data_IF_071276466567
#
_entry.id   IF_071276466567
#
_cell.length_a   1.000
_cell.length_b   1.000
_cell.length_c   1.000
_cell.angle_alpha   90.00
_cell.angle_beta   90.00
_cell.angle_gamma   90.00
#
_symmetry.space_group_name_H-M   'P 1'
#
loop_
_entity.id
_entity.type
_entity.pdbx_description
1 polymer ?
#
# COMPACT_ATOMS: atom_id res chain seq x y z
N UNK A 1 17.91 -5.11 -13.03
CA UNK A 1 16.43 -6.18 -12.64
C UNK A 1 15.32 -5.66 -13.61
N UNK A 2 14.79 -6.60 -14.44
CA UNK A 2 14.08 -6.41 -15.32
C UNK A 2 12.84 -5.47 -15.25
N UNK A 3 12.31 -4.51 -15.66
CA UNK A 3 11.46 -3.41 -15.31
C UNK A 3 10.36 -4.02 -15.22
N UNK A 4 9.75 -5.17 -15.81
CA UNK A 4 8.83 -5.64 -16.00
C UNK A 4 7.92 -6.70 -15.19
N UNK A 5 9.37 -7.20 -14.04
CA UNK A 5 9.60 -7.89 -13.02
C UNK A 5 8.76 -7.12 -12.24
N UNK A 6 9.33 -6.07 -11.83
CA UNK A 6 9.41 -4.36 -10.96
C UNK A 6 7.70 -4.47 -10.97
N UNK A 7 7.13 -4.13 -11.94
CA UNK A 7 5.82 -3.74 -11.97
C UNK A 7 4.83 -4.83 -11.98
N UNK A 8 5.12 -5.94 -11.71
CA UNK A 8 4.32 -7.24 -11.82
C UNK A 8 4.48 -7.39 -9.94
N UNK A 9 5.37 -7.44 -9.27
CA UNK A 9 5.33 -7.57 -8.11
C UNK A 9 4.56 -5.89 -7.11
N UNK A 10 4.79 -4.56 -8.07
CA UNK A 10 3.67 -3.59 -7.78
C UNK A 10 2.54 -3.77 -7.38
N UNK A 11 1.90 -4.50 -8.70
CA UNK A 11 0.80 -5.39 -8.86
C UNK A 11 -0.08 -5.95 -7.86
N UNK A 12 1.19 -6.97 -7.46
CA UNK A 12 0.47 -8.10 -6.33
C UNK A 12 0.22 -7.61 -5.48
N UNK A 13 1.09 -6.63 -4.47
CA UNK A 13 1.01 -5.78 -3.60
C UNK A 13 -0.12 -5.00 -3.33
N UNK A 14 -0.91 -4.22 -4.77
CA UNK A 14 -1.48 -3.39 -4.81
C UNK A 14 -3.26 -4.31 -4.59
N UNK A 15 -2.97 -5.16 -5.53
CA UNK A 15 -3.87 -6.27 -5.37
C UNK A 15 -4.00 -7.16 -4.17
N UNK A 16 -2.96 -7.45 -3.59
CA UNK A 16 -2.89 -7.93 -2.00
C UNK A 16 -3.49 -6.82 -0.98
N UNK A 17 -3.29 -5.67 -0.79
CA UNK A 17 -3.77 -4.89 -0.19
C UNK A 17 -5.28 -4.47 -0.40
N UNK A 18 -5.77 -4.26 -1.93
CA UNK A 18 -7.45 -4.43 -1.86
C UNK A 18 -7.86 -5.97 -1.48
N UNK A 19 -7.53 -6.93 -1.65
CA UNK A 19 -7.85 -7.68 -1.95
C UNK A 19 -7.40 -8.90 -0.23
N UNK A 20 -6.97 -10.15 -1.05
CA UNK A 20 -5.62 -10.65 -0.05
C UNK A 20 -4.82 -11.60 -0.40
N UNK A 21 -4.09 -12.06 -0.24
CA UNK A 21 -2.76 -13.33 -0.77
C UNK A 21 -3.56 -14.08 -1.60
N UNK A 22 -4.60 -14.96 -1.65
CA UNK A 22 -5.35 -15.89 -2.41
C UNK A 22 -5.74 -15.53 -3.13
N UNK A 23 -6.36 -14.09 -3.38
CA UNK A 23 -6.68 -13.82 -4.50
C UNK A 23 -5.70 -13.68 -5.48
N UNK A 24 -4.33 -12.88 -5.01
CA UNK A 24 -3.39 -12.54 -5.98
C UNK A 24 -2.88 -13.72 -6.90
N UNK A 25 -2.84 -15.08 -6.14
CA UNK A 25 -2.50 -16.34 -6.58
C UNK A 25 -3.32 -17.17 -7.74
N UNK A 26 -4.78 -16.50 -7.47
CA UNK A 26 -5.83 -16.81 -8.73
C UNK A 26 -5.62 -15.56 -9.45
N UNK A 27 -5.14 -14.46 -9.38
CA UNK A 27 -5.19 -13.81 -10.49
C UNK A 27 -3.95 -14.37 -11.49
N UNK A 28 -3.06 -14.60 -10.90
CA UNK A 28 -1.83 -15.07 -12.12
C UNK A 28 -1.69 -16.40 -12.06
N UNK A 29 -1.99 -17.07 -11.26
CA UNK A 29 -2.19 -18.74 -11.90
C UNK A 29 -3.27 -18.88 -13.06
N UNK A 30 -4.75 -18.66 -12.72
CA UNK A 30 -5.80 -19.06 -12.96
C UNK A 30 -6.86 -17.86 -14.03
N UNK A 31 -5.91 -16.45 -13.83
CA UNK A 31 -6.56 -15.48 -14.82
C UNK A 31 -7.74 -15.30 -14.37
N UNK A 32 -8.10 -15.66 -12.84
CA UNK A 32 -9.28 -15.44 -12.21
C UNK A 32 -9.38 -13.47 -12.60
N UNK A 33 -10.70 -13.35 -13.08
CA UNK A 33 -10.95 -11.86 -12.45
C UNK A 33 -11.47 -11.44 -11.16
N UNK A 34 -11.22 -10.42 -10.50
CA UNK A 34 -11.09 -9.72 -8.93
C UNK A 34 -13.11 -9.63 -9.39
N UNK A 35 -13.67 -9.81 -7.82
CA UNK A 35 -15.08 -9.97 -8.05
C UNK A 35 -15.59 -9.01 -6.92
N UNK A 36 -16.80 -8.25 -6.99
CA UNK A 36 -16.48 -7.40 -5.47
C UNK A 36 -16.68 -7.75 -4.36
N UNK A 37 -16.55 -9.31 -3.83
CA UNK A 37 -16.77 -9.83 -2.74
C UNK A 37 -15.81 -9.73 -2.40
N UNK A 38 -14.18 -10.34 -3.41
CA UNK A 38 -12.75 -10.21 -2.87
C UNK A 38 -12.34 -8.81 -2.11
N UNK A 39 -13.15 -7.35 -2.76
CA UNK A 39 -12.34 -5.92 -2.20
C UNK A 39 -12.71 -6.04 -0.58
N UNK A 40 -11.90 -5.90 -0.14
CA UNK A 40 -11.96 -5.71 1.40
C UNK A 40 -12.45 -4.34 1.50
N UNK A 41 -13.20 -4.10 3.16
CA UNK A 41 -13.38 -3.02 3.49
C UNK A 41 -12.74 -1.74 3.73
N UNK A 42 -12.73 -0.24 3.53
CA UNK A 42 -11.74 0.30 3.43
C UNK A 42 -10.98 0.31 4.99
N UNK A 43 -11.43 0.30 5.62
CA UNK A 43 -10.83 -0.05 7.63
C UNK A 43 -9.75 -1.23 7.33
N UNK A 44 -9.82 -2.52 6.29
CA UNK A 44 -8.79 -3.50 6.23
C UNK A 44 -7.71 -3.08 5.06
N UNK A 45 -7.62 -2.21 4.07
CA UNK A 45 -7.18 -1.78 3.17
C UNK A 45 -5.55 -1.29 3.76
N UNK A 46 -4.53 -1.69 2.94
CA UNK A 46 -3.49 -1.20 4.22
C UNK A 46 -3.85 0.27 3.49
N UNK A 47 -2.79 1.06 4.11
CA UNK A 47 -2.69 2.81 4.04
C UNK A 47 -2.08 3.17 2.96
N UNK A 48 -0.92 2.80 3.16
CA UNK A 48 0.08 2.90 2.22
C UNK A 48 -0.50 2.66 0.29
N UNK A 49 -1.74 2.20 0.16
CA UNK A 49 -2.78 2.44 -1.20
C UNK A 49 -3.01 3.89 -1.47
N UNK A 50 -2.70 4.70 -0.54
CA UNK A 50 -3.03 6.07 -1.04
C UNK A 50 -1.84 7.18 -1.60
N UNK A 51 -0.57 6.76 -1.13
CA UNK A 51 0.73 7.40 -1.84
C UNK A 51 0.66 7.18 -2.82
N UNK A 52 1.10 8.67 -3.10
CA UNK A 52 1.68 9.29 -4.46
C UNK A 52 2.24 8.11 -6.07
N UNK A 53 2.69 7.15 -5.09
CA UNK A 53 3.84 6.45 -5.67
C UNK A 53 3.16 4.85 -6.09
N UNK A 54 1.67 5.14 -5.90
CA UNK A 54 0.95 3.43 -5.93
C UNK A 54 -0.35 3.95 -6.93
N UNK A 55 0.37 3.63 -8.31
CA UNK A 55 -0.81 3.67 -9.30
C UNK A 55 -2.03 2.30 -9.08
N UNK A 56 -2.86 2.90 -8.80
CA UNK A 56 -4.36 2.13 -8.52
C UNK A 56 -4.45 1.59 -9.75
N UNK A 57 -4.45 2.44 -10.57
CA UNK A 57 -5.43 2.34 -12.44
C UNK A 57 -4.75 0.98 -12.84
N UNK A 58 -3.06 0.67 -12.89
CA UNK A 58 -2.27 -0.14 -13.50
C UNK A 58 -3.11 -1.79 -12.92
N UNK A 59 -3.57 -1.93 -11.97
CA UNK A 59 -4.50 -3.82 -11.54
C UNK A 59 -6.33 -3.32 -11.96
N UNK A 60 -6.74 -2.02 -12.60
CA UNK A 60 -7.75 -2.41 -13.09
C UNK A 60 -7.97 -3.59 -14.10
N UNK A 61 -7.03 -4.03 -15.35
CA UNK A 61 -7.65 -5.01 -15.92
C UNK A 61 -7.59 -6.02 -15.72
N UNK A 62 -7.73 -6.42 -14.27
CA UNK A 62 -7.53 -7.77 -13.32
C UNK A 62 -9.47 -8.12 -12.42
N UNK A 63 -9.96 -6.41 -12.91
CA UNK A 63 -11.17 -6.17 -12.26
C UNK A 63 -12.23 -6.50 -12.98
N UNK A 64 -13.29 -7.25 -12.31
CA UNK A 64 -14.92 -7.00 -12.58
C UNK A 64 -15.17 -5.27 -12.82
N UNK A 65 -16.37 -4.70 -13.42
CA UNK A 65 -16.40 -3.52 -13.55
C UNK A 65 -16.92 -3.09 -12.43
N UNK A 66 -17.78 -4.39 -11.31
CA UNK A 66 -18.06 -3.78 -10.12
C UNK A 66 -17.38 -3.59 -9.10
N UNK A 67 -16.12 -4.67 -9.18
CA UNK A 67 -15.11 -4.60 -7.80
C UNK A 67 -14.22 -3.52 -8.69
N UNK A 68 -13.81 -3.25 -9.18
CA UNK A 68 -13.46 -1.42 -9.95
C UNK A 68 -14.50 -0.36 -9.31
N UNK A 69 -15.47 -0.58 -9.48
CA UNK A 69 -16.15 0.41 -9.01
C UNK A 69 -16.54 0.61 -7.26
N UNK A 70 -16.33 -0.68 -6.40
CA UNK A 70 -15.93 -0.72 -5.24
C UNK A 70 -14.75 -0.24 -4.84
N UNK A 71 -13.48 0.04 -5.53
CA UNK A 71 -12.35 -0.10 -4.83
C UNK A 71 -12.46 1.43 -5.65
N UNK A 72 -12.90 2.17 -6.23
CA UNK A 72 -12.85 3.13 -6.33
C UNK A 72 -13.72 4.37 -4.74
N UNK A 73 -14.61 3.14 -4.60
CA UNK A 73 -15.21 4.08 -3.28
C UNK A 73 -14.71 3.49 -2.02
N UNK A 74 -13.99 2.48 -2.01
CA UNK A 74 -12.70 1.97 -1.11
C UNK A 74 -12.14 3.18 -0.52
N UNK A 75 -11.09 3.69 -2.16
CA UNK A 75 -10.00 4.68 -1.75
C UNK A 75 -10.55 6.15 -1.31
N UNK A 76 -11.63 6.42 -1.96
CA UNK A 76 -12.03 7.75 -1.26
C UNK A 76 -13.10 7.60 -0.14
N UNK A 77 -13.12 6.58 0.53
CA UNK A 77 -13.53 6.57 1.54
C UNK A 77 -12.01 6.31 2.72
N UNK A 78 -11.09 5.60 2.04
CA UNK A 78 -9.92 5.78 2.70
C UNK A 78 -8.86 7.00 2.79
N UNK A 79 -8.78 7.94 1.56
CA UNK A 79 -8.30 9.24 1.76
C UNK A 79 -9.03 10.08 2.84
N UNK A 80 -10.54 9.64 2.94
CA UNK A 80 -11.25 10.71 3.85
C UNK A 80 -10.91 10.48 5.73
N UNK A 81 -11.24 9.09 5.80
CA UNK A 81 -10.80 8.50 7.07
C UNK A 81 -9.63 7.96 7.43
N UNK A 82 -8.05 8.12 6.51
CA UNK A 82 -7.24 7.85 6.81
C UNK A 82 -6.07 8.27 8.32
N UNK A 83 -6.01 7.40 9.07
CA UNK A 83 -5.52 7.60 10.52
C UNK A 83 -4.18 7.21 10.01
N UNK A 84 -2.57 8.10 10.34
CA UNK A 84 -1.40 7.88 10.33
C UNK A 84 -1.20 7.37 11.32
N UNK A 85 -0.42 6.28 11.37
CA UNK A 85 0.21 5.51 12.86
C UNK A 85 1.90 5.48 12.91
N UNK A 86 2.29 5.78 13.92
CA UNK A 86 3.87 5.28 13.89
C UNK A 86 3.69 4.03 14.48
N UNK A 87 4.22 3.32 13.99
CA UNK A 87 4.15 1.77 14.25
C UNK A 87 5.04 1.69 14.94
N UNK A 88 6.14 2.22 15.87
CA UNK A 88 7.06 2.38 16.86
C UNK A 88 6.56 2.52 18.09
N UNK A 89 5.84 4.19 18.30
CA UNK A 89 5.10 4.72 19.63
C UNK A 89 3.46 4.72 19.47
N UNK A 90 2.95 3.54 18.25
CA UNK A 90 1.37 3.68 18.37
C UNK A 90 0.85 5.04 18.45
N UNK A 91 1.35 6.43 18.14
CA UNK A 91 0.57 7.46 18.15
C UNK A 91 0.61 8.01 16.61
N UNK A 92 -0.35 8.68 16.27
CA UNK A 92 -0.78 9.42 15.30
C UNK A 92 0.45 10.46 14.48
N UNK A 93 0.54 10.29 13.07
CA UNK A 93 1.44 10.61 12.85
C UNK A 93 0.72 12.08 12.55
N UNK A 94 1.17 13.14 13.16
CA UNK A 94 0.53 14.44 13.18
C UNK A 94 1.05 15.10 11.34
N UNK A 95 -0.29 16.27 11.58
CA UNK A 95 0.43 17.05 10.18
C UNK A 95 1.58 17.91 10.57
N UNK A 96 2.07 18.32 12.33
CA UNK A 96 3.01 19.20 12.11
C UNK A 96 4.10 18.56 12.94
N UNK A 97 4.27 17.24 12.99
CA UNK A 97 5.49 16.61 12.99
C UNK A 97 6.36 16.07 12.28
N UNK A 98 7.77 15.99 12.52
CA UNK A 98 8.60 15.64 11.90
C UNK A 98 8.24 14.05 11.66
N UNK A 99 8.07 13.58 10.13
CA UNK A 99 7.53 12.40 9.80
C UNK A 99 8.28 12.05 8.44
N UNK A 100 8.66 10.46 8.55
CA UNK A 100 9.35 9.85 6.98
C UNK A 100 8.92 8.41 7.02
N UNK A 101 8.45 9.01 5.17
CA UNK A 101 8.25 7.30 4.34
C UNK A 101 9.46 6.47 4.21
N UNK A 102 9.11 5.68 4.64
CA UNK A 102 9.57 4.22 4.51
C UNK A 102 9.18 4.39 2.79
N UNK A 103 10.34 3.92 1.89
CA UNK A 103 10.30 3.53 0.47
C UNK A 103 10.15 2.25 0.07
N UNK A 104 9.86 1.20 0.31
CA UNK A 104 9.94 0.12 0.42
C UNK A 104 8.23 -0.20 0.81
N UNK A 105 8.42 -0.17 2.16
CA UNK A 105 6.57 -0.25 2.72
C UNK A 105 5.98 0.24 2.62
N UNK A 106 6.06 1.49 2.50
CA UNK A 106 5.30 2.56 2.37
C UNK A 106 4.15 2.95 3.55
N UNK A 107 4.97 2.89 4.51
CA UNK A 107 4.79 2.84 6.15
C UNK A 107 5.36 4.51 7.16
N UNK A 108 4.52 5.26 7.31
CA UNK A 108 5.28 6.23 7.80
C UNK A 108 5.90 5.97 9.36
N UNK A 109 7.00 6.89 9.57
CA UNK A 109 7.07 6.56 11.21
C UNK A 109 7.52 8.59 11.36
N UNK A 110 7.32 8.65 12.75
CA UNK A 110 8.04 10.00 13.17
C UNK A 110 9.73 9.92 13.07
N UNK A 111 10.26 10.97 12.71
CA UNK A 111 12.03 10.79 12.18
C UNK A 111 12.13 10.23 14.24
N UNK A 112 12.09 10.82 15.04
CA UNK A 112 12.57 10.69 16.53
C UNK A 112 12.09 9.17 17.01
N UNK A 113 10.94 8.51 16.54
CA UNK A 113 10.87 7.20 17.03
C UNK A 113 12.06 6.39 16.14
N UNK A 114 12.14 6.78 14.96
CA UNK A 114 13.69 6.06 13.68
C UNK A 114 14.67 6.40 14.33
N UNK A 115 15.32 7.54 15.27
CA UNK A 115 16.13 8.35 15.40
C UNK A 115 16.86 8.78 13.93
N UNK A 116 15.83 9.29 12.82
CA UNK A 116 16.66 9.29 11.73
C UNK A 116 16.46 10.62 11.87
N UNK A 117 18.25 11.20 10.73
CA UNK A 117 18.92 12.43 10.46
C UNK A 117 18.98 12.46 8.55
N UNK A 118 18.16 11.78 8.36
CA UNK A 118 17.53 11.82 6.71
C UNK A 118 18.08 12.80 5.75
N UNK A 119 19.23 12.28 5.24
CA UNK A 119 19.71 13.58 4.40
C UNK A 119 19.63 13.39 3.14
N UNK A 120 19.25 11.99 2.76
CA UNK A 120 19.47 11.23 0.99
C UNK A 120 18.17 11.09 0.51
N UNK A 121 18.31 10.53 -0.73
CA UNK A 121 16.87 10.25 -1.74
C UNK A 121 15.65 9.69 -1.01
N UNK A 122 16.33 8.33 -0.39
CA UNK A 122 15.19 7.30 -0.07
C UNK A 122 16.05 6.78 0.92
N UNK A 123 14.65 6.23 1.55
CA UNK A 123 14.87 6.09 3.19
C UNK A 123 14.08 4.44 3.48
N UNK A 124 14.44 3.82 4.60
CA UNK A 124 14.60 2.47 4.30
C UNK A 124 14.08 2.52 6.20
N UNK A 125 12.94 1.77 6.35
CA UNK A 125 12.86 1.58 8.01
C UNK A 125 13.69 0.41 8.46
N UNK A 126 13.88 0.02 9.90
CA UNK A 126 14.91 -1.10 10.11
C UNK A 126 14.13 -2.37 9.70
N UNK A 127 13.03 -2.42 9.60
CA UNK A 127 12.57 -3.89 9.14
C UNK A 127 12.60 -3.85 7.59
N UNK A 128 12.49 -2.70 6.52
CA UNK A 128 12.37 -3.08 5.67
C UNK A 128 14.63 -3.39 5.08
N UNK A 129 15.15 -2.80 6.43
CA UNK A 129 16.93 -2.89 6.14
C UNK A 129 17.19 -3.92 6.10
N UNK A 130 16.24 -5.04 7.16
CA UNK A 130 16.72 -5.98 7.57
C UNK A 130 16.41 -7.70 6.26
N UNK A 131 15.64 -7.37 5.90
CA UNK A 131 14.98 -7.92 4.55
C UNK A 131 15.94 -8.33 3.37
N UNK A 132 17.22 -7.86 3.62
CA UNK A 132 18.64 -7.82 2.50
C UNK A 132 18.77 -9.45 2.41
#
# INVERSE_FOLDING_TARGET
VNNFVNYLLKENMIIEWLTNKAVVNKVRKDKYIIQKEDVKHYSEVFNGIIESEIDINSVKSYCSNDAWKKINVVIKQKKKNITWVCPLCNSDIGADQNSILCDSCLVWHHMDCVKSKQNGKYWFCDTCKLKK
#
